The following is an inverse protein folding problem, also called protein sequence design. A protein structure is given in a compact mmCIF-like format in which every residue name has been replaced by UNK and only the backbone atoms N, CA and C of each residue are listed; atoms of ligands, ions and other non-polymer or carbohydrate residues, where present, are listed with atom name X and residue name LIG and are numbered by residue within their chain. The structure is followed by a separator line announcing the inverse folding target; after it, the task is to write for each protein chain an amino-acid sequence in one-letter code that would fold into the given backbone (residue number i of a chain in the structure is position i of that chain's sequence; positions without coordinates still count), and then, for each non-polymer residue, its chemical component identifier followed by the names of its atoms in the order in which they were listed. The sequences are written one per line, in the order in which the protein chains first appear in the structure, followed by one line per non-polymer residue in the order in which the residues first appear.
data_IF_931189634110
#
_entry.id   IF_931189634110
#
_cell.length_a   1.000
_cell.length_b   1.000
_cell.length_c   1.000
_cell.angle_alpha   90.00
_cell.angle_beta   90.00
_cell.angle_gamma   90.00
#
_symmetry.space_group_name_H-M   'P 1'
#
loop_
_entity.id
_entity.type
_entity.pdbx_description
1 polymer ?
#
# COMPACT_ATOMS: atom_id res chain seq x y z
N UNK A 1 -7.19 -18.31 -16.36
CA UNK A 1 -8.36 -19.05 -15.62
C UNK A 1 -8.22 -17.52 -14.59
N UNK A 2 -9.13 -16.78 -14.18
CA UNK A 2 -8.50 -15.36 -13.60
C UNK A 2 -8.86 -16.46 -11.80
N UNK A 3 -8.39 -15.94 -11.43
CA UNK A 3 -7.77 -16.42 -9.96
C UNK A 3 -8.22 -14.43 -9.25
N UNK A 4 -9.62 -14.79 -8.93
CA UNK A 4 -10.03 -14.06 -8.17
C UNK A 4 -9.44 -13.91 -6.64
N UNK A 5 -8.46 -12.77 -6.82
CA UNK A 5 -8.03 -12.68 -5.34
C UNK A 5 -9.31 -12.42 -4.47
N UNK A 6 -9.58 -13.20 -3.49
CA UNK A 6 -10.34 -13.60 -2.77
C UNK A 6 -10.39 -12.91 -1.20
N UNK A 7 -10.11 -11.73 -1.39
CA UNK A 7 -9.70 -10.53 -0.05
C UNK A 7 -10.98 -10.98 1.17
N UNK A 8 -10.71 -11.31 2.26
CA UNK A 8 -11.77 -11.21 2.90
C UNK A 8 -11.79 -9.77 3.40
N UNK A 9 -13.43 -9.48 3.15
CA UNK A 9 -13.64 -7.88 3.61
C UNK A 9 -13.16 -7.17 4.40
N UNK A 10 -12.87 -7.90 5.70
CA UNK A 10 -12.54 -7.69 7.48
C UNK A 10 -11.05 -7.06 7.24
N UNK A 11 -10.12 -8.02 6.42
CA UNK A 11 -8.84 -7.91 6.39
C UNK A 11 -8.53 -6.52 5.24
N UNK A 12 -9.35 -6.08 4.28
CA UNK A 12 -9.64 -4.90 3.85
C UNK A 12 -10.21 -3.48 4.69
N UNK A 13 -11.14 -3.75 5.78
CA UNK A 13 -11.82 -2.92 6.03
C UNK A 13 -10.51 -2.56 7.51
N UNK A 14 -10.14 -3.50 8.39
CA UNK A 14 -9.19 -3.30 9.16
C UNK A 14 -7.78 -2.85 8.81
N UNK A 15 -7.15 -2.10 7.19
CA UNK A 15 -5.99 -1.65 6.87
C UNK A 15 -6.59 -0.26 6.40
N UNK A 16 -7.73 0.22 6.37
CA UNK A 16 -8.20 1.14 6.19
C UNK A 16 -8.21 2.45 6.83
N UNK A 17 -7.08 3.33 7.09
CA UNK A 17 -6.93 4.70 7.93
C UNK A 17 -7.65 5.81 6.68
N UNK A 18 -7.86 6.69 8.18
CA UNK A 18 -8.17 8.04 7.89
C UNK A 18 -7.12 8.84 7.69
N UNK A 19 -6.87 9.33 6.73
CA UNK A 19 -5.81 10.57 7.07
C UNK A 19 -6.03 11.91 6.10
N UNK A 20 -6.28 12.93 6.72
CA UNK A 20 -6.77 14.04 6.26
C UNK A 20 -7.99 14.42 5.51
N UNK A 21 -8.98 13.63 6.20
CA UNK A 21 -9.88 13.20 5.82
C UNK A 21 -10.43 11.92 4.50
N UNK A 22 -9.29 11.80 4.17
CA UNK A 22 -9.32 10.44 2.87
C UNK A 22 -8.94 9.33 3.57
N UNK A 23 -9.32 8.27 3.02
CA UNK A 23 -9.44 7.02 3.12
C UNK A 23 -8.25 6.34 2.58
N UNK A 24 -7.29 5.98 3.02
CA UNK A 24 -6.00 5.70 2.65
C UNK A 24 -5.48 4.13 3.27
N UNK A 25 -4.46 3.35 2.66
CA UNK A 25 -3.93 2.16 2.88
C UNK A 25 -2.49 2.07 3.11
N UNK A 26 -1.77 1.61 3.42
CA UNK A 26 -0.43 1.68 4.27
C UNK A 26 0.91 0.82 3.12
N UNK A 27 1.78 1.57 2.46
CA UNK A 27 2.18 0.40 1.41
C UNK A 27 2.62 -0.90 2.43
N UNK A 28 2.41 -1.32 3.41
CA UNK A 28 2.83 -2.56 4.33
C UNK A 28 1.65 -3.61 4.10
N UNK A 29 0.56 -2.86 4.50
CA UNK A 29 -1.13 -3.58 4.29
C UNK A 29 -1.22 -3.82 3.10
N UNK A 30 -1.13 -3.55 2.26
CA UNK A 30 -1.11 -3.40 0.50
C UNK A 30 -0.17 -4.61 0.02
N UNK A 31 1.34 -4.56 0.27
CA UNK A 31 1.78 -5.34 0.21
C UNK A 31 1.68 -6.88 0.47
N UNK A 32 1.14 -6.94 1.91
CA UNK A 32 0.88 -8.37 2.55
C UNK A 32 -0.54 -8.85 1.94
N UNK A 33 -1.59 -7.81 1.23
CA UNK A 33 -2.76 -7.68 0.37
C UNK A 33 -2.26 -8.43 -0.71
N UNK A 34 -1.64 -7.99 -1.69
CA UNK A 34 -1.13 -8.37 -2.88
C UNK A 34 0.07 -9.50 -2.44
N UNK A 35 0.29 -10.06 -1.38
CA UNK A 35 1.56 -11.45 -1.33
C UNK A 35 2.66 -10.59 -2.05
N UNK A 36 2.92 -9.66 -1.82
CA UNK A 36 4.38 -8.80 -2.26
C UNK A 36 5.64 -8.32 -1.36
N UNK A 37 6.40 -7.96 -1.83
CA UNK A 37 7.68 -7.68 -0.93
C UNK A 37 7.24 -6.08 -0.79
N UNK A 38 7.36 -5.28 0.69
CA UNK A 38 7.22 -4.14 0.26
C UNK A 38 8.30 -3.10 -0.62
N UNK A 39 8.95 -3.50 -0.44
CA UNK A 39 10.45 -3.19 -1.30
C UNK A 39 9.97 -3.33 -2.58
N UNK A 40 9.73 -4.80 -3.52
CA UNK A 40 9.24 -5.00 -4.56
C UNK A 40 8.09 -4.12 -4.85
N UNK A 41 6.97 -3.28 -4.30
CA UNK A 41 5.56 -2.58 -4.29
C UNK A 41 6.25 -1.11 -4.49
N UNK A 42 7.23 -0.67 -3.83
CA UNK A 42 8.16 0.73 -3.77
C UNK A 42 8.66 0.73 -5.03
N UNK A 43 9.42 -0.28 -5.53
CA UNK A 43 10.22 -0.16 -6.62
C UNK A 43 9.15 -0.20 -7.75
N UNK A 44 8.06 -0.63 -7.98
CA UNK A 44 7.18 -1.12 -9.12
C UNK A 44 6.30 0.45 -8.97
N UNK A 45 5.90 1.58 -7.95
CA UNK A 45 5.51 2.71 -8.03
C UNK A 45 6.86 3.65 -8.51
N UNK A 46 8.16 3.29 -8.14
CA UNK A 46 8.99 4.54 -8.80
C UNK A 46 8.87 4.49 -10.07
N UNK A 47 9.18 2.81 -10.27
CA UNK A 47 9.59 3.08 -12.23
C UNK A 47 8.27 3.46 -12.90
N UNK A 48 6.87 3.64 -12.20
CA UNK A 48 5.72 4.11 -13.05
C UNK A 48 5.12 5.41 -12.18
N UNK A 49 6.24 6.40 -11.64
CA UNK A 49 6.27 7.13 -10.89
C UNK A 49 5.29 8.09 -11.87
N UNK A 50 5.22 8.30 -13.20
CA UNK A 50 4.43 9.35 -13.99
C UNK A 50 2.74 8.77 -13.92
N UNK A 51 2.37 7.84 -13.39
CA UNK A 51 1.43 6.89 -13.55
C UNK A 51 0.25 7.40 -11.84
N UNK A 52 1.21 7.90 -10.81
CA UNK A 52 1.28 8.07 -9.29
C UNK A 52 1.08 9.58 -9.13
N UNK A 53 -0.19 10.41 -10.01
CA UNK A 53 0.25 11.91 -8.75
C UNK A 53 -0.48 11.84 -7.99
N UNK A 54 0.10 13.03 -7.04
CA UNK A 54 -0.26 12.81 -5.48
C UNK A 54 -1.51 12.86 -5.01
N UNK A 55 -2.70 13.09 -5.77
CA UNK A 55 -3.97 12.52 -5.45
C UNK A 55 -4.30 10.94 -5.24
N UNK A 56 -2.84 10.33 -5.65
CA UNK A 56 -2.89 8.87 -5.68
C UNK A 56 -2.59 8.10 -4.15
N UNK A 57 -1.36 8.69 -4.22
CA UNK A 57 -0.57 8.38 -3.13
C UNK A 57 0.53 9.69 -2.54
N UNK A 58 0.62 9.61 -1.23
CA UNK A 58 1.83 10.78 -0.68
C UNK A 58 2.52 9.62 0.47
N UNK A 59 3.78 10.18 0.60
CA UNK A 59 4.31 10.25 2.17
C UNK A 59 3.69 10.44 3.38
N UNK A 60 3.65 9.90 4.56
CA UNK A 60 3.27 10.62 5.69
C UNK A 60 3.95 11.50 6.40
N UNK A 61 3.84 12.53 6.86
CA UNK A 61 4.64 13.46 7.85
C UNK A 61 5.11 12.42 8.99
N UNK A 62 6.53 12.93 9.86
CA UNK A 62 6.45 12.34 10.49
C UNK A 62 5.83 12.54 12.09
N UNK A 63 5.09 13.85 12.19
CA UNK A 63 3.91 13.74 12.62
C UNK A 63 2.51 13.13 12.64
N UNK A 64 2.23 12.78 11.22
CA UNK A 64 1.50 12.07 10.98
C UNK A 64 1.49 10.71 11.46
N UNK A 65 2.71 9.89 10.89
CA UNK A 65 3.16 8.71 11.45
C UNK A 65 3.52 8.33 12.56
N UNK A 66 3.75 9.62 13.24
CA UNK A 66 3.62 9.18 15.05
C UNK A 66 2.38 8.79 15.87
N UNK A 67 1.51 9.80 15.39
CA UNK A 67 0.08 9.74 15.99
C UNK A 67 -0.49 8.35 15.20
N UNK A 68 -0.46 7.83 13.95
CA UNK A 68 -0.80 6.87 13.19
C UNK A 68 0.00 5.67 14.19
N UNK A 69 1.14 5.61 14.61
CA UNK A 69 1.85 4.99 15.63
C UNK A 69 1.10 4.72 16.91
N UNK A 70 0.92 5.69 17.62
CA UNK A 70 0.10 6.04 18.75
C UNK A 70 -1.44 5.18 19.02
N UNK A 71 -2.04 5.22 17.72
CA UNK A 71 -3.36 5.02 17.50
C UNK A 71 -2.89 2.99 17.01
N UNK A 72 -2.07 2.93 16.34
CA UNK A 72 -1.96 1.40 16.41
C UNK A 72 -1.52 0.70 17.69
N UNK A 73 -0.84 1.28 18.41
CA UNK A 73 -0.54 0.85 19.76
C UNK A 73 -0.29 -1.06 19.91
N UNK A 74 0.74 -1.49 18.80
CA UNK A 74 1.21 -2.71 19.07
C UNK A 74 2.77 -2.85 19.14
N UNK A 75 3.09 -2.29 20.79
CA UNK A 75 4.62 -2.14 20.38
C UNK A 75 5.34 -2.86 20.50
N UNK A 76 5.74 -3.64 19.33
CA UNK A 76 6.97 -4.74 19.35
C UNK A 76 8.22 -4.05 18.92
N UNK A 77 9.21 -3.54 19.89
CA UNK A 77 10.47 -2.94 19.61
C UNK A 77 11.06 -4.08 18.40
N UNK A 78 11.46 -3.26 17.64
CA UNK A 78 12.29 -3.36 16.45
C UNK A 78 12.18 -4.15 15.24
N UNK A 79 10.30 -3.87 15.10
CA UNK A 79 9.76 -3.84 13.96
C UNK A 79 8.82 -2.76 12.93
N UNK A 80 9.60 -1.39 13.60
CA UNK A 80 8.68 -0.58 13.24
C UNK A 80 10.08 0.14 11.62
N UNK A 81 8.97 0.63 10.39
CA UNK A 81 10.06 1.62 9.49
C UNK A 81 10.43 2.46 10.04
N UNK A 82 11.93 2.61 10.26
CA UNK A 82 12.61 3.74 10.52
C UNK A 82 12.05 5.25 9.20
N UNK A 83 11.69 5.10 8.49
CA UNK A 83 11.12 5.99 7.33
C UNK A 83 9.20 6.04 7.36
N UNK A 84 8.79 6.88 7.54
CA UNK A 84 7.67 7.12 6.99
C UNK A 84 6.84 6.14 6.05
N UNK A 85 5.89 5.35 6.09
CA UNK A 85 5.90 4.95 5.23
C UNK A 85 4.49 5.79 3.87
N UNK A 86 5.30 5.10 2.55
CA UNK A 86 3.86 5.41 1.64
C UNK A 86 2.64 5.37 2.05
N UNK A 87 1.20 6.21 1.73
CA UNK A 87 -0.15 5.70 1.84
C UNK A 87 -0.94 5.95 0.07
N UNK A 88 -2.10 5.08 0.13
CA UNK A 88 -2.36 5.61 -1.01
C UNK A 88 -3.81 5.54 -0.94
N UNK A 89 -4.54 6.20 -1.60
CA UNK A 89 -5.58 6.53 -1.49
C UNK A 89 -6.54 5.13 -2.14
N UNK A 90 -7.58 5.00 -2.56
CA UNK A 90 -8.36 4.15 -3.42
C UNK A 90 -8.33 4.50 -4.65
N UNK A 91 -7.98 5.25 -5.19
CA UNK A 91 -7.40 5.22 -6.32
C UNK A 91 -6.05 4.92 -7.20
N UNK A 92 -5.35 5.35 -6.29
CA UNK A 92 -3.78 4.75 -6.47
C UNK A 92 -3.59 3.06 -6.12
N UNK A 93 -4.65 2.93 -5.09
CA UNK A 93 -4.48 0.97 -5.18
C UNK A 93 -5.07 0.33 -6.22
N UNK A 94 -6.27 1.01 -6.82
CA UNK A 94 -6.71 0.47 -8.16
C UNK A 94 -5.34 0.99 -9.07
N UNK A 95 -4.53 1.88 -9.23
CA UNK A 95 -3.54 1.84 -10.24
C UNK A 95 -2.25 0.87 -10.15
N UNK A 96 -2.39 0.40 -9.12
CA UNK A 96 -0.92 -0.13 -8.39
C UNK A 96 -1.84 -1.94 -8.90
N UNK A 97 -3.36 -2.07 -8.49
CA UNK A 97 -3.47 -3.77 -9.41
C UNK A 97 -3.05 -3.42 -10.38
N UNK A 98 -3.34 -2.37 -11.64
CA UNK A 98 -2.86 -2.67 -12.94
C UNK A 98 -1.61 -2.90 -12.87
N UNK A 99 -0.99 -2.46 -11.91
CA UNK A 99 1.03 -2.00 -12.48
C UNK A 99 1.81 -3.13 -11.95
N UNK A 100 1.29 -4.06 -10.99
CA UNK A 100 1.12 -5.41 -10.38
C UNK A 100 0.39 -6.43 -11.57
N UNK A 101 -0.45 -6.68 -11.96
CA UNK A 101 -1.12 -7.61 -12.97
C UNK A 101 -0.72 -7.31 -13.77
N UNK A 102 0.10 -6.44 -14.73
CA UNK A 102 0.64 -5.99 -15.63
C UNK A 102 1.90 -6.81 -15.44
N UNK A 103 2.81 -6.64 -14.51
CA UNK A 103 3.85 -7.55 -14.09
C UNK A 103 4.06 -9.39 -14.13
N UNK A 104 2.93 -9.56 -13.55
CA UNK A 104 1.80 -10.60 -13.79
C UNK A 104 2.00 -11.51 -14.60
N UNK A 105 0.92 -10.49 -15.34
CA UNK A 105 0.87 -10.86 -16.99
C UNK A 105 2.16 -11.05 -18.06
N UNK A 106 3.18 -10.03 -17.55
CA UNK A 106 4.12 -10.26 -18.41
C UNK A 106 4.82 -11.41 -17.88
N UNK A 107 4.92 -11.77 -16.90
CA UNK A 107 5.94 -13.23 -16.35
C UNK A 107 5.24 -14.66 -16.70
N UNK A 108 3.72 -14.62 -17.14
CA UNK A 108 2.78 -15.37 -17.71
C UNK A 108 2.64 -15.48 -19.20
N UNK A 109 3.39 -14.66 -20.22
CA UNK A 109 3.20 -15.07 -21.58
C UNK A 109 4.29 -15.70 -21.72
N UNK A 110 4.99 -16.07 -21.41
CA UNK A 110 6.41 -16.82 -22.14
C UNK A 110 6.60 -18.04 -21.96
#
# INVERSE_FOLDING_TARGET
MNEKITIPDEVIINKIYVIRDQKVMLDKDLAEIYNVETKRLKEQVRRNIDRFPDSFMFELTAEEHSSLRSQIATLKRGRHSKYPPFVFTEHGILMLSSVLNSELAVKMSV
#
